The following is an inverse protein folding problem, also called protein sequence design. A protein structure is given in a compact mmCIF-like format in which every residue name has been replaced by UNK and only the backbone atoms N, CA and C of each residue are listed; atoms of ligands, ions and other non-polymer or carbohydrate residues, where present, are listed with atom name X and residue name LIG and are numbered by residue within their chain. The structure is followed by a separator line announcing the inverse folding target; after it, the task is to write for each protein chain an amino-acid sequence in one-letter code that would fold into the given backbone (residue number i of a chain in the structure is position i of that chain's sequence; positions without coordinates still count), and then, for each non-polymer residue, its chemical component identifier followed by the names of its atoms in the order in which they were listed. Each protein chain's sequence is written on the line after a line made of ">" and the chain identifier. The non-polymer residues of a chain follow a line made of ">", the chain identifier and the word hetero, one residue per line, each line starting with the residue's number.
data_IF_868779034404
#
_entry.id   IF_868779034404
#
_cell.length_a   1.000
_cell.length_b   1.000
_cell.length_c   1.000
_cell.angle_alpha   90.00
_cell.angle_beta   90.00
_cell.angle_gamma   90.00
#
_symmetry.space_group_name_H-M   'P 1'
#
loop_
_entity.id
_entity.type
_entity.pdbx_description
1 polymer ?
#
# COMPACT_ATOMS: atom_id res chain seq x y z
N UNK A 1 -4.50 -7.34 1.21
CA UNK A 1 -4.89 -6.04 0.56
C UNK A 1 -3.76 -5.18 0.62
N UNK A 2 -3.03 -4.79 -0.16
CA UNK A 2 -1.63 -4.03 -0.45
C UNK A 2 -1.82 -2.47 -0.78
N UNK A 3 -1.43 -1.54 -0.10
CA UNK A 3 -1.30 0.23 -0.60
C UNK A 3 -0.29 0.43 -0.94
N UNK A 4 -0.64 0.54 -2.28
CA UNK A 4 0.42 0.82 -3.76
C UNK A 4 0.65 2.70 -3.54
N UNK A 5 1.71 2.93 -3.73
CA UNK A 5 1.82 4.56 -3.78
C UNK A 5 1.61 4.62 -5.27
N UNK A 6 1.07 5.97 -5.87
CA UNK A 6 0.90 6.44 -7.26
C UNK A 6 2.37 6.06 -8.42
N UNK A 7 3.15 6.40 -7.62
CA UNK A 7 4.41 5.86 -8.48
C UNK A 7 5.97 6.43 -7.32
N UNK A 8 7.10 5.89 -7.66
CA UNK A 8 8.14 5.73 -7.20
C UNK A 8 8.63 7.13 -7.06
N UNK A 9 8.36 8.54 -7.43
CA UNK A 9 8.37 9.88 -7.37
C UNK A 9 7.48 9.81 -5.63
N UNK A 10 6.47 9.86 -6.27
CA UNK A 10 5.54 10.12 -4.98
C UNK A 10 6.00 9.29 -3.56
N UNK A 11 6.16 8.26 -4.18
CA UNK A 11 6.97 7.30 -2.81
C UNK A 11 7.77 8.08 -1.88
N UNK A 12 8.82 8.41 -2.81
CA UNK A 12 10.03 8.91 -2.58
C UNK A 12 9.86 10.24 -1.48
N UNK A 13 8.80 11.09 -2.43
CA UNK A 13 8.45 12.68 -1.66
C UNK A 13 7.72 12.18 -0.68
N UNK A 14 7.10 11.17 -0.38
CA UNK A 14 6.17 11.08 1.33
C UNK A 14 7.17 10.51 1.98
N UNK A 15 8.47 9.71 1.99
CA UNK A 15 9.38 9.74 3.02
C UNK A 15 10.08 10.88 3.49
N UNK A 16 10.68 11.64 2.20
CA UNK A 16 11.45 12.80 2.25
C UNK A 16 9.99 14.06 3.52
N UNK A 17 9.02 14.05 2.72
CA UNK A 17 8.41 14.54 4.02
C UNK A 17 7.82 14.61 5.29
N UNK A 18 8.14 13.34 5.70
CA UNK A 18 8.46 12.90 7.08
C UNK A 18 8.99 13.69 8.01
N UNK A 19 10.36 14.11 6.85
CA UNK A 19 10.69 15.22 7.87
C UNK A 19 11.72 14.58 9.57
N UNK A 20 11.49 13.72 9.75
CA UNK A 20 12.12 12.95 10.63
C UNK A 20 13.64 11.58 10.58
N UNK A 21 14.17 11.74 9.34
CA UNK A 21 15.01 10.76 9.28
C UNK A 21 16.19 11.32 8.32
N UNK A 22 17.58 11.09 8.20
CA UNK A 22 18.37 11.07 7.43
C UNK A 22 18.11 10.79 5.86
N UNK A 23 18.96 11.29 5.09
CA UNK A 23 19.26 10.69 3.70
C UNK A 23 19.25 9.90 3.48
N UNK A 24 20.60 8.81 3.78
CA UNK A 24 20.81 7.64 4.01
C UNK A 24 19.60 6.35 4.62
N UNK A 25 18.86 7.42 5.44
CA UNK A 25 17.95 6.28 6.01
C UNK A 25 16.85 6.57 5.05
N UNK A 26 16.70 7.67 4.52
CA UNK A 26 15.21 7.95 3.09
C UNK A 26 15.90 6.89 2.41
N UNK A 27 17.05 6.59 1.51
CA UNK A 27 17.10 5.80 0.32
C UNK A 27 17.22 4.59 0.97
N UNK A 28 17.51 4.10 1.74
CA UNK A 28 17.34 2.63 2.37
C UNK A 28 16.14 2.63 2.65
N UNK A 29 15.06 3.25 3.07
CA UNK A 29 13.83 2.62 3.11
C UNK A 29 12.60 2.51 2.16
N UNK A 30 13.37 3.68 0.98
CA UNK A 30 12.68 3.66 -0.20
C UNK A 30 13.24 2.31 -1.24
N UNK A 31 14.42 1.57 -0.99
CA UNK A 31 14.75 0.36 -1.78
C UNK A 31 14.04 -0.72 -1.05
N UNK A 32 13.58 -0.50 0.54
CA UNK A 32 13.06 -1.38 1.29
C UNK A 32 11.72 -1.88 0.64
N UNK A 33 10.96 -0.44 0.76
CA UNK A 33 9.72 -0.50 -0.30
C UNK A 33 9.39 -0.92 -1.53
N UNK A 34 10.33 -0.08 -2.45
CA UNK A 34 10.27 -0.74 -4.00
C UNK A 34 10.56 -2.77 -3.78
N UNK A 35 11.19 -3.19 -2.62
CA UNK A 35 11.73 -4.37 -3.22
C UNK A 35 10.05 -5.21 -2.45
N UNK A 36 9.42 -4.51 -1.52
CA UNK A 36 8.20 -4.92 -1.22
C UNK A 36 6.62 -5.15 -1.86
N UNK A 37 7.38 -4.22 -2.39
CA UNK A 37 5.85 -3.65 -3.64
C UNK A 37 6.54 -4.97 -4.71
N UNK A 38 7.48 -4.87 -5.41
CA UNK A 38 7.84 -6.24 -5.91
C UNK A 38 7.21 -7.44 -5.54
N UNK A 39 8.09 -7.98 -4.31
CA UNK A 39 7.31 -9.24 -3.47
C UNK A 39 5.78 -9.36 -3.17
N UNK A 40 5.17 -8.32 -3.17
CA UNK A 40 3.63 -8.46 -2.94
C UNK A 40 2.81 -8.73 -4.30
N UNK A 41 3.59 -8.45 -5.37
CA UNK A 41 2.81 -8.86 -6.70
C UNK A 41 3.43 -10.19 -7.18
N UNK A 42 4.26 -10.53 -6.61
CA UNK A 42 4.49 -12.14 -6.91
C UNK A 42 4.37 -13.38 -5.88
N UNK A 43 4.09 -12.80 -4.45
CA UNK A 43 4.27 -13.81 -3.14
C UNK A 43 2.91 -14.38 -3.42
N UNK A 44 1.56 -13.99 -4.00
CA UNK A 44 0.34 -14.19 -3.64
C UNK A 44 -0.55 -14.14 -2.57
N UNK A 45 0.58 -13.61 -1.62
CA UNK A 45 0.14 -13.18 -0.29
C UNK A 45 -1.42 -12.09 -0.12
N UNK A 46 -1.27 -11.60 -1.20
CA UNK A 46 -2.70 -10.29 -0.86
C UNK A 46 -3.10 -10.27 -2.25
N UNK A 47 -4.26 -10.48 -1.98
CA UNK A 47 -5.35 -10.79 -3.18
C UNK A 47 -5.93 -9.11 -3.59
N UNK A 48 -5.74 -7.90 -2.79
CA UNK A 48 -6.40 -6.63 -3.40
C UNK A 48 -5.29 -6.12 -3.49
N UNK A 49 -4.93 -5.31 -4.49
CA UNK A 49 -4.19 -3.91 -4.24
C UNK A 49 -4.61 -2.46 -4.33
N UNK A 50 -4.67 -1.73 -3.81
CA UNK A 50 -4.90 -0.25 -3.80
C UNK A 50 -4.41 0.78 -3.84
N UNK A 51 -4.34 1.58 -4.93
CA UNK A 51 -3.18 2.73 -5.20
C UNK A 51 -3.81 3.63 -4.46
N UNK A 52 -3.04 4.27 -3.41
CA UNK A 52 -2.81 5.46 -2.43
C UNK A 52 -2.70 7.12 -3.42
N UNK A 53 -3.27 7.23 -4.27
CA UNK A 53 -3.08 8.74 -4.75
C UNK A 53 -4.01 9.91 -4.43
N UNK A 54 -5.38 9.59 -4.13
CA UNK A 54 -6.23 10.06 -3.44
C UNK A 54 -6.39 9.28 -1.81
N UNK A 55 -6.55 9.91 -0.45
CA UNK A 55 -6.38 9.46 0.52
C UNK A 55 -8.16 9.22 0.69
N UNK A 56 -9.26 10.00 0.28
CA UNK A 56 -10.39 9.44 0.46
C UNK A 56 -10.91 8.27 -0.28
N UNK A 57 -10.29 8.31 -1.65
CA UNK A 57 -11.10 7.17 -2.34
C UNK A 57 -10.11 5.97 -1.93
N UNK A 58 -8.66 6.08 -1.39
CA UNK A 58 -8.23 4.58 -0.88
C UNK A 58 -8.81 4.09 0.39
N UNK A 59 -9.03 5.14 1.39
CA UNK A 59 -10.23 4.62 2.23
C UNK A 59 -11.24 3.94 1.79
N UNK A 60 -12.20 4.64 0.79
CA UNK A 60 -13.23 4.44 0.50
C UNK A 60 -13.58 3.06 0.18
N UNK A 61 -12.40 2.45 -0.99
CA UNK A 61 -12.45 1.17 -1.54
C UNK A 61 -11.83 0.34 -0.45
N UNK A 62 -10.48 0.27 0.59
CA UNK A 62 -10.37 -0.09 1.58
C UNK A 62 -11.89 -0.70 2.44
N UNK A 63 -12.58 -0.04 2.52
CA UNK A 63 -13.84 -0.43 3.98
C UNK A 63 -14.64 -1.33 2.83
N UNK A 64 -14.49 -1.00 1.56
CA UNK A 64 -15.34 -1.95 0.05
C UNK A 64 -15.07 -3.16 0.23
N UNK A 65 -14.13 -3.18 0.17
CA UNK A 65 -12.91 -4.56 0.32
C UNK A 65 -13.22 -5.58 1.93
N UNK A 66 -13.00 -4.94 2.96
CA UNK A 66 -13.26 -5.40 3.99
C UNK A 66 -14.82 -5.70 4.31
N UNK A 67 -15.58 -5.05 3.70
CA UNK A 67 -16.43 -5.45 4.27
C UNK A 67 -17.44 -6.66 2.97
N UNK A 68 -17.15 -6.49 1.91
CA UNK A 68 -17.14 -7.72 0.75
C UNK A 68 -17.07 -8.65 1.54
N UNK A 69 -15.31 -8.74 1.57
CA UNK A 69 -14.64 -9.71 2.36
C UNK A 69 -15.52 -10.67 3.82
N UNK A 70 -16.37 -10.00 4.51
CA UNK A 70 -16.94 -10.20 5.51
C UNK A 70 -18.54 -10.89 5.40
N UNK A 71 -18.75 -10.18 4.59
CA UNK A 71 -19.86 -11.10 4.10
C UNK A 71 -19.92 -12.09 3.11
N UNK A 72 -19.21 -12.37 2.61
CA UNK A 72 -18.71 -13.85 1.84
C UNK A 72 -18.93 -14.77 2.74
N UNK A 73 -17.68 -14.73 3.58
CA UNK A 73 -17.32 -15.40 4.97
C UNK A 73 -18.87 -15.98 5.34
N UNK A 74 -19.85 -14.70 5.87
CA UNK A 74 -20.61 -15.16 6.71
C UNK A 74 -21.66 -15.92 5.92
N UNK A 75 -21.81 -15.44 4.75
CA UNK A 75 -22.92 -16.16 3.25
C UNK A 75 -22.66 -17.83 3.34
N UNK A 76 -21.68 -17.74 3.05
CA UNK A 76 -20.91 -19.61 3.39
C UNK A 76 -20.13 -20.05 4.63
N UNK A 77 -20.81 -19.68 5.42
CA UNK A 77 -21.26 -20.54 7.08
C UNK A 77 -22.43 -20.86 7.60
#
# INVERSE_FOLDING_TARGET
>A
IFILPPSEEELLRRLEARGREDRDSIQRRFREAQQEIKLSQQSGAYEYFITNDNLKLAVEETIAIIKNSRNEAASSS
#
